data_IF_545768621944
#
_entry.id   IF_545768621944
#
_cell.length_a   1.000
_cell.length_b   1.000
_cell.length_c   1.000
_cell.angle_alpha   90.00
_cell.angle_beta   90.00
_cell.angle_gamma   90.00
#
_symmetry.space_group_name_H-M   'P 1'
#
loop_
_entity.id
_entity.type
_entity.pdbx_description
1 polymer ?
#
# COMPACT_ATOMS: atom_id res chain seq x y z
N UNK A 1 7.34 -2.53 -18.69
CA UNK A 1 6.47 -0.78 -18.57
C UNK A 1 6.01 -0.53 -17.41
N UNK A 2 5.94 0.66 -17.13
CA UNK A 2 5.48 1.09 -15.62
C UNK A 2 3.64 0.87 -15.55
N UNK A 3 3.70 0.47 -14.21
CA UNK A 3 1.83 0.18 -13.69
C UNK A 3 1.30 1.63 -14.06
N UNK A 4 1.99 2.90 -14.15
CA UNK A 4 1.87 4.59 -14.24
C UNK A 4 1.64 4.85 -15.81
N UNK A 5 2.38 3.95 -16.84
CA UNK A 5 1.72 4.11 -18.40
C UNK A 5 0.32 4.10 -18.55
N UNK A 6 0.34 5.35 -19.39
CA UNK A 6 -0.93 5.55 -19.88
C UNK A 6 -2.24 5.99 -18.69
N UNK A 7 -1.85 6.37 -18.11
CA UNK A 7 -3.13 6.64 -16.61
C UNK A 7 -3.11 7.65 -16.71
N UNK A 8 -4.35 8.01 -16.66
CA UNK A 8 -4.98 9.85 -16.55
C UNK A 8 -4.60 10.37 -15.53
N UNK A 9 -4.92 11.67 -15.41
CA UNK A 9 -4.07 12.27 -14.42
C UNK A 9 -5.03 12.31 -12.69
N UNK A 10 -4.62 11.84 -11.54
CA UNK A 10 -5.47 11.23 -10.19
C UNK A 10 -6.49 12.09 -9.88
N UNK A 11 -7.40 11.71 -9.13
CA UNK A 11 -8.82 12.47 -8.84
C UNK A 11 -9.00 11.72 -7.40
N UNK A 12 -9.38 12.87 -6.66
CA UNK A 12 -9.77 12.29 -5.33
C UNK A 12 -10.74 11.70 -5.36
N UNK A 13 -10.51 10.70 -4.58
CA UNK A 13 -11.64 9.63 -3.93
C UNK A 13 -12.03 9.29 -2.85
N UNK A 14 -11.75 10.81 -2.14
CA UNK A 14 -12.24 11.03 -0.93
C UNK A 14 -10.56 11.04 0.03
N UNK A 15 -10.71 12.09 1.55
CA UNK A 15 -9.39 11.91 2.33
C UNK A 15 -8.55 12.50 1.22
N UNK A 16 -7.13 12.05 1.87
CA UNK A 16 -6.20 11.68 1.36
C UNK A 16 -6.10 11.38 -0.28
N UNK A 17 -6.64 10.03 -0.73
CA UNK A 17 -6.79 9.18 -1.35
C UNK A 17 -7.06 9.85 -2.94
N UNK A 18 -6.08 9.65 -3.80
CA UNK A 18 -6.14 9.69 -5.10
C UNK A 18 -6.43 8.59 -5.60
N UNK A 19 -7.48 8.24 -6.97
CA UNK A 19 -7.96 7.65 -8.00
C UNK A 19 -7.14 7.83 -9.28
N UNK A 20 -6.67 6.71 -9.87
CA UNK A 20 -5.70 6.91 -11.35
C UNK A 20 -6.25 5.59 -12.13
N UNK A 21 -6.83 6.19 -13.01
CA UNK A 21 -7.79 5.30 -14.04
C UNK A 21 -6.45 4.89 -15.17
N UNK A 22 -6.71 3.85 -15.80
CA UNK A 22 -5.98 3.78 -17.09
C UNK A 22 -6.59 2.68 -18.12
N UNK A 23 -6.72 2.26 -18.94
CA UNK A 23 -6.71 0.67 -20.00
C UNK A 23 -5.70 0.17 -20.68
N UNK A 24 -5.51 -1.29 -20.45
CA UNK A 24 -4.49 -1.87 -20.99
C UNK A 24 -5.41 -1.30 -22.72
N UNK A 25 -3.93 -1.18 -23.49
CA UNK A 25 -4.28 -1.00 -25.33
C UNK A 25 -4.32 -2.43 -25.71
N UNK A 26 -3.61 -3.59 -25.26
CA UNK A 26 -3.79 -4.48 -25.61
C UNK A 26 -4.83 -5.98 -25.68
N UNK A 27 -5.18 -5.79 -24.37
CA UNK A 27 -6.34 -6.58 -23.79
C UNK A 27 -7.63 -5.47 -23.38
N UNK A 28 -7.71 -4.35 -23.48
CA UNK A 28 -8.57 -3.18 -23.02
C UNK A 28 -8.74 -3.52 -21.61
N UNK A 29 -8.35 -4.28 -20.59
CA UNK A 29 -8.54 -4.38 -19.32
C UNK A 29 -8.49 -3.22 -18.53
N UNK A 30 -9.61 -2.61 -17.82
CA UNK A 30 -9.62 -1.34 -16.62
C UNK A 30 -8.55 -1.54 -15.85
N UNK A 31 -7.70 -0.46 -15.90
CA UNK A 31 -6.96 -0.28 -14.56
C UNK A 31 -6.93 0.42 -13.66
N UNK A 32 -7.27 0.14 -12.51
CA UNK A 32 -7.54 1.45 -11.51
C UNK A 32 -6.27 1.33 -10.32
N UNK A 33 -5.58 2.84 -9.84
CA UNK A 33 -4.50 2.34 -8.55
C UNK A 33 -4.94 3.37 -8.03
N UNK A 34 -5.14 2.78 -7.05
CA UNK A 34 -5.81 4.11 -5.87
C UNK A 34 -4.23 3.98 -4.79
N UNK A 35 -3.94 5.66 -4.53
CA UNK A 35 -2.74 5.88 -4.02
C UNK A 35 -2.72 7.04 -2.26
N UNK A 36 -2.22 6.36 -1.47
CA UNK A 36 -1.95 7.56 -0.50
C UNK A 36 -1.09 7.60 0.17
N UNK A 37 -0.30 8.92 0.08
CA UNK A 37 0.92 9.11 0.56
C UNK A 37 0.55 9.13 2.01
N UNK A 38 1.90 8.73 2.59
CA UNK A 38 2.21 9.11 4.29
C UNK A 38 2.29 10.82 4.39
N UNK A 39 2.27 10.98 5.71
CA UNK A 39 2.33 12.31 6.14
C UNK A 39 3.26 13.01 6.33
N UNK A 40 4.66 11.84 6.57
CA UNK A 40 5.91 12.27 6.77
C UNK A 40 6.89 11.89 6.37
N UNK A 41 8.19 12.24 5.64
CA UNK A 41 9.05 12.08 5.20
C UNK A 41 10.13 10.90 5.44
N UNK A 42 11.14 10.16 4.75
CA UNK A 42 12.04 9.35 5.75
C UNK A 42 13.08 9.98 5.31
N UNK A 43 14.14 9.67 6.25
CA UNK A 43 15.28 10.83 6.62
C UNK A 43 16.30 10.75 4.92
N UNK A 44 16.20 9.83 4.51
CA UNK A 44 17.06 9.69 3.35
C UNK A 44 16.35 10.03 2.01
N UNK A 45 15.18 10.88 1.94
CA UNK A 45 14.93 11.70 1.20
C UNK A 45 13.57 12.21 1.55
N UNK A 46 13.51 13.53 1.46
CA UNK A 46 13.10 14.70 2.16
C UNK A 46 11.73 14.91 0.89
N UNK A 47 12.18 14.75 0.01
CA UNK A 47 11.10 15.07 -1.73
C UNK A 47 10.35 14.07 -2.05
N UNK A 48 10.57 12.77 -1.01
CA UNK A 48 9.90 11.63 -1.63
C UNK A 48 8.87 11.05 -0.61
N UNK A 49 7.53 11.45 -0.32
CA UNK A 49 7.13 10.12 1.09
C UNK A 49 6.67 8.88 0.93
N UNK A 50 7.10 8.38 1.31
CA UNK A 50 6.61 6.77 1.08
C UNK A 50 4.57 7.04 1.19
N UNK A 51 4.36 5.72 0.47
CA UNK A 51 2.90 5.71 -0.30
C UNK A 51 2.48 4.10 -0.46
N UNK A 52 0.83 4.02 -0.11
CA UNK A 52 0.50 3.14 -0.42
C UNK A 52 0.18 3.01 -1.27
N UNK A 53 -0.01 1.79 -2.58
CA UNK A 53 -1.01 2.02 -3.88
C UNK A 53 -1.65 0.34 -3.81
N UNK A 54 -2.44 0.53 -4.13
CA UNK A 54 -3.44 -0.30 -4.51
C UNK A 54 -3.91 -0.59 -5.91
N UNK A 55 -3.37 -1.65 -6.41
CA UNK A 55 -3.47 -2.04 -8.25
C UNK A 55 -4.57 -3.47 -8.59
N UNK A 56 -5.79 -2.45 -8.82
CA UNK A 56 -6.83 -3.59 -9.32
C UNK A 56 -6.87 -3.30 -10.99
N UNK A 57 -7.24 -4.74 -11.30
CA UNK A 57 -7.48 -4.47 -12.92
C UNK A 57 -9.14 -5.64 -12.83
N UNK A 58 -9.47 -5.23 -13.70
CA UNK A 58 -10.84 -5.42 -13.90
C UNK A 58 -11.80 -6.46 -12.70
N UNK A 59 -11.56 -5.11 -12.29
CA UNK A 59 -12.95 -4.91 -10.99
C UNK A 59 -11.91 -5.94 -9.51
N UNK A 60 -10.85 -6.36 -9.40
CA UNK A 60 -10.52 -7.20 -8.72
C UNK A 60 -9.17 -6.72 -8.22
N UNK A 61 -8.36 -6.14 -6.83
CA UNK A 61 -7.26 -6.51 -6.62
C UNK A 61 -6.52 -7.11 -7.07
N UNK A 62 -5.22 -6.48 -7.52
CA UNK A 62 -4.02 -7.64 -7.75
C UNK A 62 -2.56 -7.11 -7.15
N UNK A 63 -2.46 -6.02 -6.56
CA UNK A 63 -1.70 -6.14 -6.11
C UNK A 63 -2.03 -4.81 -4.55
N UNK A 64 -1.63 -4.63 -3.19
CA UNK A 64 -1.62 -3.82 -2.32
C UNK A 64 0.00 -3.96 -2.19
N UNK A 65 0.51 -2.61 -2.42
CA UNK A 65 1.88 -2.39 -1.55
C UNK A 65 2.02 -0.89 -1.03
N UNK A 66 3.40 -1.35 -0.04
CA UNK A 66 3.83 -0.20 0.53
C UNK A 66 5.48 0.15 0.11
N UNK A 67 5.23 1.19 -0.42
CA UNK A 67 6.61 1.89 -1.23
C UNK A 67 7.39 2.97 -0.36
N UNK A 68 8.38 2.93 0.11
CA UNK A 68 8.98 3.29 1.21
C UNK A 68 9.51 4.85 0.55
N UNK A 69 9.68 4.26 -1.13
CA UNK A 69 10.20 5.70 -1.75
C UNK A 69 11.51 5.39 -1.38
N UNK A 70 12.49 4.70 -0.33
CA UNK A 70 14.03 4.47 -0.22
C UNK A 70 14.38 2.92 -0.81
N UNK A 71 15.47 3.05 -1.04
CA UNK A 71 16.19 1.30 -1.12
C UNK A 71 15.63 0.35 0.26
N UNK A 72 15.22 -0.58 0.25
CA UNK A 72 14.92 -1.18 1.66
C UNK A 72 16.46 -1.91 2.08
N UNK A 73 16.54 -2.57 3.27
CA UNK A 73 17.65 -3.24 3.30
C UNK A 73 17.13 -4.42 3.01
N UNK A 74 18.36 -5.33 3.17
CA UNK A 74 18.20 -6.36 2.64
C UNK A 74 16.97 -7.93 3.15
N UNK A 75 16.50 -8.70 2.89
CA UNK A 75 15.00 -8.90 3.88
C UNK A 75 15.90 -10.04 4.67
N UNK A 76 15.19 -9.64 5.64
CA UNK A 76 15.01 -10.35 7.11
C UNK A 76 14.06 -11.95 8.07
N UNK A 77 13.30 -12.21 6.82
CA UNK A 77 12.62 -13.30 7.45
C UNK A 77 12.16 -13.89 5.94
N UNK A 78 12.21 -15.27 5.80
CA UNK A 78 11.92 -16.27 4.86
C UNK A 78 10.45 -16.13 4.86
N UNK A 79 9.45 -16.25 4.16
CA UNK A 79 7.86 -16.66 3.87
C UNK A 79 7.64 -18.08 3.94
N UNK A 80 5.86 -18.58 4.13
CA UNK A 80 5.83 -19.35 3.66
C UNK A 80 5.92 -20.07 2.99
N UNK A 81 6.49 -19.85 1.78
CA UNK A 81 6.76 -20.86 0.27
C UNK A 81 8.68 -20.62 0.25
N UNK A 82 8.75 -19.75 1.27
CA UNK A 82 10.68 -19.56 1.13
C UNK A 82 11.02 -18.05 0.25
N UNK A 83 9.75 -17.08 -0.03
CA UNK A 83 9.70 -16.16 -0.88
C UNK A 83 10.96 -15.26 0.41
N UNK A 84 11.07 -13.87 -0.23
CA UNK A 84 11.87 -13.29 0.86
C UNK A 84 11.24 -12.65 1.34
N UNK A 85 10.85 -11.98 2.59
CA UNK A 85 10.20 -11.04 3.41
C UNK A 85 11.12 -9.82 4.55
N UNK A 86 10.30 -8.97 4.82
CA UNK A 86 10.55 -7.98 5.51
C UNK A 86 9.90 -8.03 6.60
N UNK A 87 10.26 -8.26 7.97
CA UNK A 87 9.48 -8.25 9.16
C UNK A 87 9.08 -6.38 9.09
N UNK A 88 7.69 -6.45 9.90
CA UNK A 88 7.31 -4.82 9.76
C UNK A 88 6.62 -4.60 10.85
N UNK A 89 6.10 -3.83 11.87
CA UNK A 89 5.16 -3.45 12.40
C UNK A 89 3.85 -2.75 12.14
N UNK A 90 2.94 -2.69 12.44
CA UNK A 90 2.14 -2.55 11.84
C UNK A 90 0.65 -1.63 13.03
N UNK A 91 0.60 -0.25 12.68
CA UNK A 91 -0.87 -0.22 13.47
C UNK A 91 -1.76 0.27 12.65
N UNK A 92 -2.72 -0.34 12.93
CA UNK A 92 -4.49 0.16 12.16
C UNK A 92 -4.96 0.31 13.01
N UNK A 93 -5.59 1.78 13.27
CA UNK A 93 -6.31 2.37 14.83
C UNK A 93 -5.56 2.16 15.48
N UNK A 94 -6.13 1.73 16.69
CA UNK A 94 -5.45 1.30 18.38
C UNK A 94 -4.93 -0.57 18.11
N UNK A 95 -5.15 -0.79 17.45
CA UNK A 95 -4.53 -2.16 17.16
C UNK A 95 -2.97 -2.45 16.17
N UNK A 96 -2.15 -3.23 16.94
CA UNK A 96 -0.67 -3.26 16.31
C UNK A 96 -0.59 -4.67 16.19
N UNK A 97 0.40 -5.35 15.32
CA UNK A 97 0.75 -6.47 15.06
C UNK A 97 1.96 -6.32 14.14
N UNK A 98 2.71 -7.37 14.12
CA UNK A 98 3.89 -7.61 13.20
C UNK A 98 3.58 -8.45 12.06
N UNK A 99 3.98 -8.00 11.35
CA UNK A 99 3.84 -8.46 9.77
C UNK A 99 5.19 -9.12 8.88
N UNK A 100 5.10 -10.11 7.84
CA UNK A 100 6.09 -10.19 7.09
C UNK A 100 5.58 -9.82 5.76
N UNK A 101 5.84 -9.00 4.99
CA UNK A 101 5.13 -8.48 3.59
C UNK A 101 6.35 -9.18 2.56
N UNK A 102 5.93 -9.64 1.70
CA UNK A 102 6.80 -9.87 0.55
C UNK A 102 8.06 -8.76 0.03
N UNK A 103 9.23 -8.95 0.08
CA UNK A 103 10.38 -8.03 -0.20
C UNK A 103 10.44 -7.96 -1.89
N UNK A 104 10.46 -6.78 -3.01
CA UNK A 104 10.33 -6.76 -3.87
C UNK A 104 10.97 -6.30 -4.55
N UNK A 105 12.28 -7.24 -4.61
CA UNK A 105 13.50 -6.33 -5.57
C UNK A 105 14.00 -5.15 -4.48
N UNK A 106 13.72 -5.33 -3.80
CA UNK A 106 13.93 -4.18 -2.67
C UNK A 106 13.63 -2.31 -2.94
N UNK A 107 12.36 -2.73 -3.34
CA UNK A 107 11.76 -1.12 -3.94
C UNK A 107 10.55 -0.92 -2.87
N UNK A 108 9.94 -2.05 -2.95
CA UNK A 108 8.37 -2.28 -2.10
C UNK A 108 8.13 -3.40 -1.17
N UNK A 109 7.41 -3.45 -0.75
CA UNK A 109 6.51 -4.22 0.30
C UNK A 109 5.23 -4.58 -0.47
N UNK A 110 5.10 -6.24 -0.70
CA UNK A 110 3.77 -6.34 -0.51
C UNK A 110 3.02 -6.56 0.44
N UNK A 111 1.68 -5.84 0.85
CA UNK A 111 0.80 -6.55 1.85
C UNK A 111 0.00 -7.29 1.84
N UNK A 112 -0.31 -8.22 2.53
CA UNK A 112 -1.22 -9.18 2.86
C UNK A 112 -2.66 -8.57 2.79
N UNK A 113 -3.97 -9.40 1.85
CA UNK A 113 -4.55 -9.20 1.37
C UNK A 113 -6.09 -8.61 2.70
N UNK A 114 -5.49 -9.00 4.16
CA UNK A 114 -6.35 -8.50 5.43
C UNK A 114 -5.66 -7.36 5.79
N UNK A 115 -4.49 -7.19 5.48
CA UNK A 115 -4.31 -5.55 6.01
C UNK A 115 -4.76 -4.43 5.02
N UNK A 116 -4.74 -4.82 3.58
CA UNK A 116 -5.50 -3.99 2.97
C UNK A 116 -6.42 -3.67 3.26
N UNK A 117 -7.67 -4.45 3.60
CA UNK A 117 -8.85 -4.40 3.76
C UNK A 117 -8.71 -3.47 5.19
N UNK A 118 -8.25 -3.86 5.98
CA UNK A 118 -8.01 -3.32 7.68
C UNK A 118 -7.59 -1.58 7.66
N UNK A 119 -6.78 -1.24 6.71
CA UNK A 119 -6.39 0.40 5.97
C UNK A 119 -7.65 0.91 5.47
N UNK A 120 -8.70 0.13 4.71
CA UNK A 120 -9.23 0.95 3.92
C UNK A 120 -10.18 1.84 4.43
N UNK A 121 -10.72 1.17 6.08
CA UNK A 121 -11.81 1.21 6.68
C UNK A 121 -11.03 1.85 7.73
N UNK A 122 -9.90 2.46 7.72
CA UNK A 122 -9.27 3.24 8.98
C UNK A 122 -9.10 4.29 9.33
N UNK A 123 -8.60 5.51 10.21
CA UNK A 123 -8.45 6.19 10.60
C UNK A 123 -6.96 6.81 10.64
N UNK A 124 -6.15 5.56 11.32
CA UNK A 124 -5.02 5.87 11.07
C UNK A 124 -4.27 4.35 10.77
N UNK A 125 -3.04 4.39 9.95
CA UNK A 125 -2.23 3.08 9.57
C UNK A 125 -0.30 4.04 9.81
N UNK A 126 0.16 2.83 10.58
CA UNK A 126 1.67 3.59 10.38
C UNK A 126 1.83 2.13 10.32
N UNK A 127 3.23 2.50 9.66
CA UNK A 127 4.49 1.05 9.41
C UNK A 127 5.19 1.69 9.98
N UNK A 128 6.44 0.63 10.75
CA UNK A 128 7.23 0.46 11.36
C UNK A 128 8.29 -0.34 10.57
N UNK A 129 9.60 -0.12 10.09
CA UNK A 129 10.18 -1.05 9.34
C UNK A 129 11.48 -0.23 9.38
N UNK A 130 12.61 -1.56 9.13
CA UNK A 130 14.00 -1.27 9.63
C UNK A 130 14.20 -0.22 8.23
N UNK A 131 14.86 0.71 8.15
CA UNK A 131 15.69 1.15 6.93
C UNK A 131 17.23 1.05 6.44
N UNK A 132 17.67 1.63 5.85
CA UNK A 132 19.46 1.86 5.91
C UNK A 132 19.98 2.71 6.87
N UNK A 133 18.98 3.43 7.42
CA UNK A 133 19.21 4.97 7.93
C UNK A 133 18.79 4.43 9.61
N UNK A 134 18.18 3.22 9.49
CA UNK A 134 17.86 2.89 11.28
C UNK A 134 16.26 2.36 11.11
N UNK A 135 15.93 2.57 12.11
CA UNK A 135 14.21 2.15 12.42
C UNK A 135 13.62 3.69 11.81
N UNK A 136 12.84 3.56 10.73
CA UNK A 136 11.58 4.91 10.85
C UNK A 136 10.11 4.45 10.75
N UNK A 137 9.27 5.73 11.39
CA UNK A 137 7.73 4.92 11.01
C UNK A 137 7.13 5.64 9.64
N UNK A 138 6.30 5.28 8.92
CA UNK A 138 5.70 5.97 7.82
C UNK A 138 4.06 6.01 8.52
N UNK A 139 3.29 7.51 8.28
CA UNK A 139 2.39 7.78 9.39
C UNK A 139 1.15 7.78 7.52
N UNK A 140 0.21 7.04 7.99
CA UNK A 140 -0.74 7.78 6.78
C UNK A 140 -2.16 7.77 7.90
N UNK A 141 -3.10 8.48 6.90
CA UNK A 141 -4.28 9.14 7.47
C UNK A 141 -5.23 8.86 5.68
N UNK A 142 -5.67 7.18 6.12
CA UNK A 142 -6.40 6.78 5.31
C UNK A 142 -7.98 7.37 5.10
N UNK A 143 -8.42 8.07 6.43
CA UNK A 143 -9.65 7.96 6.85
C UNK A 143 -10.60 8.87 5.34
N UNK A 144 -11.53 8.64 5.31
CA UNK A 144 -12.27 9.70 4.20
C UNK A 144 -12.50 8.89 2.68
N UNK A 145 -12.13 7.98 2.46
CA UNK A 145 -12.18 6.92 1.10
C UNK A 145 -13.17 6.79 0.55
N UNK A 146 -13.76 7.08 -0.25
CA UNK A 146 -15.26 5.96 -0.95
C UNK A 146 -14.91 4.56 -1.14
N UNK A 147 -15.49 4.18 -0.45
CA UNK A 147 -15.20 2.79 0.03
C UNK A 147 -16.62 2.02 -1.26
N UNK A 148 -17.59 2.52 -1.63
CA UNK A 148 -18.38 1.74 -2.62
C UNK A 148 -17.62 2.11 -4.03
N UNK A 149 -16.62 2.91 -4.51
CA UNK A 149 -15.59 3.31 -5.47
C UNK A 149 -14.57 1.94 -5.17
N UNK A 150 -13.89 1.81 -4.42
CA UNK A 150 -13.41 0.71 -3.66
C UNK A 150 -13.44 -0.58 -4.44
N UNK A 151 -15.04 -0.44 -4.06
CA UNK A 151 -16.17 -2.24 -3.84
C UNK A 151 -15.76 -2.56 -5.34
N UNK A 152 -16.43 -1.11 -6.21
CA UNK A 152 -16.35 -1.11 -7.30
C UNK A 152 -15.36 -1.82 -8.39
N UNK A 153 -13.95 -0.72 -8.28
CA UNK A 153 -13.20 -1.12 -8.37
C UNK A 153 -11.91 -2.20 -8.75
N UNK A 154 -12.15 -2.69 -7.09
CA UNK A 154 -11.20 -3.84 -6.75
C UNK A 154 -11.46 -4.85 -6.08
N UNK A 155 -13.19 -5.45 -5.76
CA UNK A 155 -14.35 -5.93 -5.25
C UNK A 155 -13.21 -5.96 -3.51
N UNK A 156 -13.13 -5.01 -2.60
CA UNK A 156 -12.72 -4.91 -1.59
C UNK A 156 -13.72 -3.93 -0.59
N UNK A 157 -13.57 -4.65 0.47
CA UNK A 157 -15.06 -4.26 1.53
C UNK A 157 -13.59 -4.14 2.41
N UNK A 158 -13.85 -2.68 3.77
CA UNK A 158 -13.04 -2.59 4.89
C UNK A 158 -13.32 -3.87 5.78
N UNK A 159 -12.33 -4.41 6.88
CA UNK A 159 -12.39 -5.41 8.04
C UNK A 159 -11.78 -4.94 8.43
N UNK A 160 -12.31 -4.63 10.11
CA UNK A 160 -11.71 -4.30 11.45
C UNK A 160 -10.68 -5.58 11.48
N UNK A 161 -9.21 -4.93 11.61
CA UNK A 161 -8.34 -5.76 12.26
C UNK A 161 -8.83 -6.58 13.23
N UNK A 162 -8.49 -8.37 13.72
CA UNK A 162 -8.19 -8.41 14.46
C UNK A 162 -7.43 -8.59 15.46
N UNK A 163 -8.22 -8.45 16.95
CA UNK A 163 -7.41 -8.06 18.39
C UNK A 163 -6.51 -9.54 18.93
N UNK A 164 -6.75 -10.78 18.26
CA UNK A 164 -5.68 -11.68 18.47
C UNK A 164 -4.13 -11.30 18.02
#
# INVERSE_FOLDING_TARGET
>A
MTPYQNEQDGVSVGGKWLEFDSIEKMTGAKKVRFELLSDNYFREDPDYKPRVELFCVDGKLKLGDFNPGVKLPPPNRPGFWGQPQLQVMVRIDDTHYFKGWNWMRGHFLSMDKGTVRGLIGAQVFKVELPTRSGRQIAEFSPGGLNLDRVRQACDLTPKKPSKD
#
